data_IF_138525519813
#
_entry.id   IF_138525519813
#
_cell.length_a   1.000
_cell.length_b   1.000
_cell.length_c   1.000
_cell.angle_alpha   90.00
_cell.angle_beta   90.00
_cell.angle_gamma   90.00
#
_symmetry.space_group_name_H-M   'P 1'
#
loop_
_entity.id
_entity.type
_entity.pdbx_description
1 polymer ?
#
# COMPACT_ATOMS: atom_id res chain seq x y z
N UNK A 1 -6.05 -11.96 28.48
CA UNK A 1 -6.99 -13.11 28.95
C UNK A 1 -7.25 -14.29 29.17
N UNK A 2 -6.52 -14.25 30.46
CA UNK A 2 -6.00 -15.68 31.26
C UNK A 2 -6.37 -16.88 31.25
N UNK A 3 -5.76 -18.13 30.99
CA UNK A 3 -6.15 -19.30 31.36
C UNK A 3 -5.22 -19.96 32.40
N UNK A 4 -5.37 -19.80 33.82
CA UNK A 4 -4.92 -20.33 34.68
C UNK A 4 -5.20 -22.14 34.91
N UNK A 5 -4.36 -22.74 34.64
CA UNK A 5 -4.71 -24.49 34.83
C UNK A 5 -3.06 -24.87 35.59
N UNK A 6 -3.44 -25.39 36.20
CA UNK A 6 -2.36 -26.34 36.93
C UNK A 6 -1.22 -27.98 35.73
N UNK A 7 -0.15 -27.39 35.60
CA UNK A 7 0.68 -27.70 34.85
C UNK A 7 1.10 -27.22 33.97
N UNK A 8 0.76 -26.65 33.46
CA UNK A 8 1.55 -24.96 32.44
C UNK A 8 0.24 -24.30 32.08
N UNK A 9 0.45 -22.91 31.62
CA UNK A 9 -0.04 -21.90 30.84
C UNK A 9 0.20 -21.41 29.61
N UNK A 10 -0.60 -21.41 28.63
CA UNK A 10 0.33 -20.54 27.47
C UNK A 10 -1.05 -19.34 27.31
N UNK A 11 -0.04 -17.98 26.84
CA UNK A 11 -0.62 -16.24 26.35
C UNK A 11 0.22 -16.10 25.23
N UNK A 12 -0.76 -15.41 24.56
CA UNK A 12 -0.10 -14.32 23.71
C UNK A 12 -0.66 -12.87 23.61
N UNK A 13 -0.06 -12.24 23.63
CA UNK A 13 0.29 -10.72 23.73
C UNK A 13 0.59 -10.25 22.27
N UNK A 14 -0.65 -9.95 21.28
CA UNK A 14 -0.46 -9.64 19.66
C UNK A 14 -0.07 -7.97 20.03
N UNK A 15 0.51 -7.06 21.09
CA UNK A 15 0.79 -5.57 20.95
C UNK A 15 2.59 -5.62 21.29
N UNK A 16 2.97 -6.94 21.66
CA UNK A 16 4.43 -7.15 21.94
C UNK A 16 4.34 -8.58 21.01
N UNK A 17 3.57 -8.93 20.35
CA UNK A 17 3.46 -9.79 19.52
C UNK A 17 4.69 -11.20 19.93
N UNK A 18 4.09 -11.33 21.43
CA UNK A 18 4.56 -12.39 22.30
C UNK A 18 3.66 -13.79 22.87
N UNK A 19 4.54 -15.27 22.64
CA UNK A 19 3.77 -16.42 23.20
C UNK A 19 4.50 -16.53 24.66
N UNK A 20 4.08 -16.34 25.90
CA UNK A 20 4.45 -16.77 26.93
C UNK A 20 4.00 -18.43 27.32
N UNK A 21 4.78 -19.14 28.01
CA UNK A 21 5.12 -20.14 28.22
C UNK A 21 5.02 -20.12 29.62
N UNK A 22 4.08 -20.85 31.08
CA UNK A 22 4.37 -20.56 32.55
C UNK A 22 4.23 -22.21 32.82
N UNK A 23 5.42 -22.64 32.89
CA UNK A 23 5.53 -23.89 33.54
C UNK A 23 4.70 -24.46 34.66
N UNK A 24 4.61 -25.23 35.06
CA UNK A 24 3.85 -26.12 36.33
C UNK A 24 5.02 -25.20 38.01
N UNK A 25 5.56 -24.79 37.79
CA UNK A 25 6.24 -24.09 38.83
C UNK A 25 6.53 -22.64 38.90
N UNK A 26 5.65 -21.74 38.27
CA UNK A 26 5.58 -20.87 37.83
C UNK A 26 6.59 -20.06 36.73
N UNK A 27 7.18 -20.54 36.44
CA UNK A 27 8.58 -20.36 35.64
C UNK A 27 8.03 -19.73 34.22
N UNK A 28 8.26 -18.74 33.84
CA UNK A 28 7.57 -18.02 32.31
C UNK A 28 8.87 -18.20 31.14
N UNK A 29 8.40 -18.83 30.36
CA UNK A 29 9.68 -18.79 29.23
C UNK A 29 8.82 -17.92 27.48
N UNK A 30 9.24 -17.14 27.45
CA UNK A 30 8.78 -15.68 26.59
C UNK A 30 9.32 -15.94 25.09
N UNK A 31 8.36 -15.96 23.92
CA UNK A 31 9.33 -16.39 22.44
C UNK A 31 8.18 -15.25 21.46
N UNK A 32 8.92 -13.99 21.26
CA UNK A 32 8.82 -13.07 20.92
C UNK A 32 9.17 -12.86 19.63
N UNK A 33 8.09 -13.10 18.86
CA UNK A 33 8.01 -13.35 17.23
C UNK A 33 8.44 -11.94 16.59
N UNK A 34 8.64 -11.98 15.52
CA UNK A 34 9.34 -11.30 14.31
C UNK A 34 8.15 -10.28 14.76
N UNK A 35 8.59 -8.90 14.00
CA UNK A 35 7.63 -7.76 14.11
C UNK A 35 8.11 -7.39 12.37
N UNK A 36 6.91 -7.08 11.93
CA UNK A 36 6.85 -6.13 10.33
C UNK A 36 6.24 -5.22 10.11
N UNK A 37 6.44 -3.87 9.12
CA UNK A 37 6.04 -2.31 9.82
C UNK A 37 5.79 -2.29 8.25
N UNK A 38 5.26 -1.66 7.45
CA UNK A 38 4.89 -0.50 6.35
C UNK A 38 4.22 0.75 6.93
N UNK A 39 5.34 1.92 6.66
CA UNK A 39 5.14 3.13 7.18
C UNK A 39 5.13 3.99 6.07
N UNK A 40 4.21 4.59 6.28
CA UNK A 40 4.75 5.82 4.99
C UNK A 40 4.37 7.06 5.62
N UNK A 41 5.44 8.16 4.73
CA UNK A 41 5.67 9.76 5.09
C UNK A 41 4.82 10.50 4.04
N UNK A 42 4.12 10.91 4.77
CA UNK A 42 3.19 11.97 3.65
C UNK A 42 3.81 13.05 3.28
N UNK A 43 4.75 13.73 4.16
CA UNK A 43 5.90 15.08 3.46
C UNK A 43 6.82 14.59 3.02
N UNK A 44 7.51 13.48 2.82
CA UNK A 44 7.92 12.88 1.74
C UNK A 44 8.03 11.80 0.37
N UNK A 45 6.60 11.36 0.97
CA UNK A 45 5.93 10.32 -0.03
C UNK A 45 6.59 9.25 -0.54
N UNK A 46 7.48 8.77 0.67
CA UNK A 46 8.06 7.23 1.27
C UNK A 46 7.15 6.75 1.40
N UNK A 47 7.13 5.06 1.32
CA UNK A 47 6.74 4.23 1.78
C UNK A 47 8.06 3.35 2.20
N UNK A 48 7.81 3.27 3.58
CA UNK A 48 9.81 2.30 4.42
C UNK A 48 8.42 0.85 4.55
N UNK A 49 9.48 -0.10 4.13
CA UNK A 49 8.49 -1.41 4.67
C UNK A 49 9.92 -1.94 5.62
N UNK A 50 9.52 -2.26 6.84
CA UNK A 50 10.68 -2.49 7.89
C UNK A 50 10.47 -4.39 7.46
N UNK A 51 11.51 -5.05 7.61
CA UNK A 51 11.39 -6.04 7.69
C UNK A 51 11.64 -7.45 9.23
N UNK A 52 11.13 -8.36 9.37
CA UNK A 52 11.15 -8.77 10.78
C UNK A 52 12.46 -8.81 11.26
N UNK A 53 14.40 -8.41 10.66
CA UNK A 53 14.95 -7.97 11.21
C UNK A 53 15.30 -6.95 11.58
N UNK A 54 14.46 -5.99 11.26
CA UNK A 54 14.55 -4.21 11.35
C UNK A 54 15.66 -3.64 10.28
N UNK A 55 15.29 -4.54 9.17
CA UNK A 55 15.77 -3.72 7.90
C UNK A 55 14.86 -3.10 6.77
N UNK A 56 15.14 -2.29 6.16
CA UNK A 56 14.50 -1.51 5.84
C UNK A 56 14.47 -1.33 3.91
N UNK A 57 13.63 -1.03 3.48
CA UNK A 57 13.43 -1.07 1.90
C UNK A 57 12.22 -0.10 1.85
N UNK A 58 12.93 0.57 0.97
CA UNK A 58 12.45 2.16 0.58
C UNK A 58 11.30 2.18 -1.03
N UNK A 59 10.69 2.94 -0.82
CA UNK A 59 9.77 3.01 -1.90
C UNK A 59 9.20 4.73 -2.36
N UNK A 60 9.93 5.32 -3.10
CA UNK A 60 9.42 7.28 -3.34
C UNK A 60 8.54 6.67 -3.96
N UNK A 61 7.59 6.94 -3.80
CA UNK A 61 5.91 6.96 -4.67
C UNK A 61 5.63 8.45 -5.17
N UNK A 62 6.11 9.20 -4.80
CA UNK A 62 6.37 10.58 -4.82
C UNK A 62 7.15 10.80 -6.31
N UNK A 63 8.01 10.43 -6.39
CA UNK A 63 8.74 10.17 -7.55
C UNK A 63 8.40 9.44 -8.34
N UNK A 64 7.93 8.29 -8.19
CA UNK A 64 6.89 7.52 -9.27
C UNK A 64 5.54 8.52 -9.98
N UNK A 65 4.83 8.93 -9.26
CA UNK A 65 4.13 10.41 -9.93
C UNK A 65 4.80 11.08 -10.57
N UNK A 66 5.93 11.74 -9.84
CA UNK A 66 6.64 13.25 -10.66
C UNK A 66 7.33 12.39 -12.21
N UNK A 67 8.13 10.97 -11.75
CA UNK A 67 8.85 10.79 -13.06
C UNK A 67 8.09 10.51 -14.13
N UNK A 68 6.32 10.39 -14.01
CA UNK A 68 5.85 9.67 -15.45
C UNK A 68 4.53 11.16 -15.83
N UNK A 69 4.89 12.29 -14.97
CA UNK A 69 3.94 13.11 -14.70
C UNK A 69 4.22 14.35 -16.20
N UNK A 70 3.76 15.30 -16.65
CA UNK A 70 4.07 16.09 -17.81
C UNK A 70 3.83 17.61 -17.43
N UNK A 71 4.05 18.36 -18.53
CA UNK A 71 3.74 20.09 -18.16
C UNK A 71 2.82 20.83 -19.23
N UNK A 72 1.75 21.69 -19.00
CA UNK A 72 1.14 22.67 -19.64
C UNK A 72 0.57 23.92 -18.58
N UNK A 73 1.61 25.05 -18.22
CA UNK A 73 0.43 25.95 -17.42
C UNK A 73 -0.23 26.72 -18.93
N UNK A 74 -1.49 26.13 -18.58
CA UNK A 74 -3.05 26.86 -19.12
C UNK A 74 -3.18 28.38 -18.53
N UNK A 75 -2.99 29.13 -19.46
CA UNK A 75 -4.22 30.38 -19.18
C UNK A 75 -5.01 30.75 -20.59
N UNK A 76 -5.80 31.29 -20.72
CA UNK A 76 -6.54 31.84 -21.70
C UNK A 76 -7.53 33.21 -21.37
N UNK A 77 -6.92 33.72 -22.62
CA UNK A 77 -7.05 35.27 -22.81
C UNK A 77 -8.47 35.56 -23.83
N UNK A 78 -9.82 35.78 -23.22
CA UNK A 78 -10.99 35.75 -24.00
C UNK A 78 -10.71 37.01 -24.90
N UNK A 79 -10.57 37.94 -24.40
CA UNK A 79 -10.22 38.80 -25.06
C UNK A 79 -9.42 39.26 -26.48
N UNK A 80 -8.35 38.22 -26.41
CA UNK A 80 -7.12 38.33 -27.69
C UNK A 80 -7.84 36.21 -28.86
N UNK A 81 -8.82 35.59 -27.67
CA UNK A 81 -9.31 34.48 -28.35
C UNK A 81 -7.85 33.30 -28.09
N UNK A 82 -6.84 33.77 -27.27
CA UNK A 82 -5.29 33.11 -27.16
C UNK A 82 -5.56 31.83 -25.99
N UNK A 83 -5.13 31.00 -26.41
CA UNK A 83 -4.56 29.81 -25.13
C UNK A 83 -3.11 30.14 -25.25
N UNK A 84 -2.56 30.50 -24.18
CA UNK A 84 -1.28 30.06 -23.58
C UNK A 84 -0.77 29.12 -22.77
N UNK A 85 0.25 28.65 -23.41
CA UNK A 85 0.84 27.15 -22.45
C UNK A 85 2.27 27.15 -22.29
N UNK A 86 3.10 26.10 -21.48
CA UNK A 86 4.16 26.13 -20.96
C UNK A 86 4.38 24.70 -21.46
N UNK A 87 5.73 24.49 -21.71
CA UNK A 87 5.54 23.29 -22.44
C UNK A 87 7.38 22.44 -21.40
N UNK A 88 7.86 21.26 -21.00
CA UNK A 88 8.81 20.93 -20.35
C UNK A 88 10.05 21.57 -20.06
N UNK A 89 10.39 22.19 -20.90
CA UNK A 89 11.56 22.87 -20.86
C UNK A 89 11.15 24.49 -20.39
N UNK A 90 10.20 24.84 -20.31
CA UNK A 90 9.17 26.05 -19.38
C UNK A 90 9.05 27.17 -20.20
N UNK A 91 9.20 26.44 -21.78
CA UNK A 91 9.05 27.83 -22.76
C UNK A 91 7.45 28.09 -23.39
N UNK A 92 6.93 29.24 -23.23
CA UNK A 92 5.92 29.91 -23.28
C UNK A 92 5.72 29.73 -24.61
N UNK A 93 3.92 29.08 -25.20
CA UNK A 93 3.21 29.22 -26.35
C UNK A 93 1.95 29.43 -26.63
N UNK A 94 1.71 30.86 -27.79
CA UNK A 94 0.92 31.34 -27.75
C UNK A 94 -0.05 30.88 -28.82
N UNK A 95 -1.48 29.99 -28.76
CA UNK A 95 -2.08 29.64 -29.60
C UNK A 95 -3.31 30.76 -29.56
N UNK A 96 -3.11 31.56 -30.64
CA UNK A 96 -4.36 32.55 -31.13
C UNK A 96 -5.21 31.25 -31.38
N UNK A 97 -6.55 31.27 -31.22
CA UNK A 97 -7.93 30.24 -31.35
C UNK A 97 -8.94 30.53 -32.51
N UNK A 98 -9.01 30.53 -33.17
CA UNK A 98 -9.76 30.84 -34.98
C UNK A 98 -11.18 31.48 -34.36
N UNK A 99 -12.28 31.42 -34.94
CA UNK A 99 -13.31 32.04 -34.95
C UNK A 99 -14.34 31.37 -34.57
N UNK A 100 -14.23 29.92 -33.47
CA UNK A 100 -15.02 29.46 -32.55
C UNK A 100 -15.08 29.84 -31.14
N UNK A 101 -16.02 29.46 -30.17
CA UNK A 101 -15.58 29.79 -28.94
C UNK A 101 -14.86 29.11 -28.22
N UNK A 102 -13.82 29.38 -27.22
CA UNK A 102 -13.17 28.34 -26.19
C UNK A 102 -13.67 28.52 -24.89
N UNK A 103 -13.40 28.12 -23.70
CA UNK A 103 -13.49 28.25 -22.17
C UNK A 103 -12.52 27.15 -22.02
N UNK A 104 -11.75 27.67 -21.01
CA UNK A 104 -11.24 26.89 -19.69
C UNK A 104 -12.11 27.32 -18.45
N UNK A 105 -11.96 25.51 -17.98
CA UNK A 105 -12.16 25.75 -16.33
C UNK A 105 -11.45 25.48 -15.65
N UNK A 106 -10.53 25.97 -15.26
CA UNK A 106 -9.46 25.46 -14.48
C UNK A 106 -9.68 24.99 -12.52
N UNK A 107 -11.67 24.82 -12.38
CA UNK A 107 -11.91 23.54 -11.25
C UNK A 107 -11.45 22.13 -11.55
N UNK A 108 -12.34 22.27 -12.79
CA UNK A 108 -12.16 20.84 -13.31
C UNK A 108 -11.18 20.51 -14.69
N UNK A 109 -10.30 21.61 -15.00
CA UNK A 109 -8.82 21.21 -15.92
C UNK A 109 -9.71 21.12 -17.25
N UNK A 110 -11.03 21.98 -17.64
CA UNK A 110 -11.21 20.98 -18.42
C UNK A 110 -11.93 21.96 -19.81
N UNK A 111 -10.37 21.84 -20.59
CA UNK A 111 -10.69 23.06 -21.78
C UNK A 111 -12.34 22.54 -22.95
N UNK A 112 -12.87 23.53 -22.69
CA UNK A 112 -14.15 23.04 -23.97
C UNK A 112 -14.25 24.28 -24.95
N UNK A 113 -13.89 23.70 -26.07
CA UNK A 113 -14.39 23.97 -27.64
C UNK A 113 -15.74 23.99 -28.31
N UNK A 114 -16.54 25.44 -28.41
CA UNK A 114 -17.58 25.02 -29.39
C UNK A 114 -17.43 25.74 -30.31
N UNK A 115 -18.05 24.79 -31.60
CA UNK A 115 -17.90 25.28 -32.79
C UNK A 115 -18.93 26.31 -33.19
N UNK A 116 -18.89 26.53 -34.96
CA UNK A 116 -20.07 27.73 -35.58
C UNK A 116 -21.11 27.40 -35.43
N UNK A 117 -21.33 25.55 -35.23
CA UNK A 117 -22.92 25.10 -35.07
C UNK A 117 -23.87 25.44 -33.33
N UNK A 118 -22.90 25.32 -32.54
CA UNK A 118 -23.11 25.27 -31.11
C UNK A 118 -22.42 23.34 -30.57
N UNK A 119 -21.92 22.68 -31.13
CA UNK A 119 -21.54 21.89 -30.97
C UNK A 119 -20.32 21.50 -29.99
N UNK A 120 -20.20 21.46 -28.94
CA UNK A 120 -19.44 21.50 -27.65
C UNK A 120 -18.06 20.35 -27.86
N UNK A 121 -17.08 20.44 -27.62
CA UNK A 121 -16.04 19.14 -27.54
C UNK A 121 -15.29 19.78 -26.41
N UNK A 122 -14.99 18.75 -25.25
CA UNK A 122 -14.41 18.98 -23.99
C UNK A 122 -12.93 17.87 -24.17
N UNK A 123 -11.80 18.76 -23.41
CA UNK A 123 -10.70 18.22 -23.02
C UNK A 123 -10.11 17.88 -22.39
N UNK A 124 -10.61 17.19 -20.86
CA UNK A 124 -10.29 17.11 -20.06
C UNK A 124 -8.95 17.11 -19.78
N UNK A 125 -7.67 17.75 -18.72
CA UNK A 125 -6.33 17.50 -18.42
C UNK A 125 -5.80 16.83 -17.30
N UNK A 126 -4.81 16.22 -17.17
CA UNK A 126 -4.62 15.32 -15.85
C UNK A 126 -5.49 14.26 -15.66
N UNK A 127 -6.05 13.13 -16.33
CA UNK A 127 -7.08 11.99 -16.03
C UNK A 127 -6.12 10.85 -15.96
N UNK A 128 -5.47 11.40 -14.41
CA UNK A 128 -4.47 10.34 -14.40
C UNK A 128 -5.04 9.50 -12.73
N UNK A 129 -4.48 7.98 -12.57
CA UNK A 129 -5.01 7.63 -11.34
C UNK A 129 -3.35 7.35 -10.79
N UNK A 130 -3.74 6.48 -9.40
CA UNK A 130 -2.69 5.63 -9.04
C UNK A 130 -3.84 4.28 -8.02
N UNK A 131 -3.95 3.13 -8.23
CA UNK A 131 -4.67 2.38 -7.97
C UNK A 131 -4.24 1.40 -7.33
N UNK A 132 -4.87 0.98 -6.09
CA UNK A 132 -4.32 -1.04 -6.01
C UNK A 132 -5.05 -1.90 -6.39
N UNK A 133 -4.77 -3.20 -6.98
CA UNK A 133 -5.71 -4.08 -7.11
C UNK A 133 -5.25 -4.92 -5.80
N UNK A 134 -6.15 -5.73 -5.32
CA UNK A 134 -6.18 -6.36 -4.01
C UNK A 134 -6.05 -7.74 -4.71
N UNK A 135 -6.41 -8.50 -5.78
CA UNK A 135 -6.32 -9.26 -6.48
C UNK A 135 -5.30 -9.68 -6.91
N UNK A 136 -4.40 -9.10 -7.47
CA UNK A 136 -2.68 -8.92 -7.90
C UNK A 136 -1.65 -8.59 -6.73
N UNK A 137 -2.33 -7.88 -6.28
CA UNK A 137 -1.31 -7.13 -5.20
C UNK A 137 -0.13 -5.67 -5.84
N UNK A 138 -0.88 -5.71 -7.06
CA UNK A 138 -0.24 -4.22 -7.95
C UNK A 138 -0.90 -3.09 -7.29
N UNK A 139 0.05 -2.13 -6.99
CA UNK A 139 0.03 -0.79 -6.90
C UNK A 139 0.04 0.37 -8.81
N UNK A 140 -0.66 0.46 -9.46
CA UNK A 140 -0.78 0.97 -10.78
C UNK A 140 -0.95 2.23 -10.57
N UNK A 141 -0.08 3.35 -11.85
CA UNK A 141 -0.20 4.94 -12.16
C UNK A 141 -0.26 4.29 -13.22
N UNK A 142 -1.38 5.36 -13.63
CA UNK A 142 -1.99 5.58 -14.69
C UNK A 142 -1.47 6.68 -15.36
N UNK A 143 -1.00 7.44 -16.22
CA UNK A 143 -0.44 8.88 -16.72
C UNK A 143 -2.09 9.24 -17.45
N UNK A 144 -1.72 10.89 -17.91
CA UNK A 144 -2.71 11.28 -18.54
C UNK A 144 -2.94 10.77 -20.22
N UNK A 145 -1.83 9.82 -20.61
CA UNK A 145 -2.21 9.26 -21.91
C UNK A 145 -2.52 7.84 -21.86
N UNK A 146 -3.01 7.30 -20.63
CA UNK A 146 -3.52 6.09 -20.30
C UNK A 146 -2.46 4.97 -20.61
N UNK A 147 -1.16 5.28 -20.29
CA UNK A 147 0.31 4.45 -19.93
C UNK A 147 -0.13 4.56 -18.57
N UNK A 148 0.54 2.95 -18.06
CA UNK A 148 0.37 2.44 -16.91
C UNK A 148 2.05 1.83 -16.45
N UNK A 149 1.69 2.48 -15.13
CA UNK A 149 3.62 1.60 -14.36
C UNK A 149 3.27 1.47 -13.18
N UNK A 150 4.14 0.20 -12.48
CA UNK A 150 3.49 -0.77 -12.04
C UNK A 150 4.07 -1.01 -11.15
N UNK A 151 3.87 -1.08 -9.73
CA UNK A 151 4.61 -1.83 -8.42
C UNK A 151 4.17 -2.69 -7.69
N UNK A 152 4.49 -4.18 -7.86
CA UNK A 152 3.92 -5.15 -7.09
C UNK A 152 4.25 -4.92 -5.52
N UNK A 153 3.18 -4.84 -4.33
CA UNK A 153 3.46 -4.50 -3.39
C UNK A 153 3.39 -6.03 -2.73
N UNK A 154 2.77 -6.65 -3.20
CA UNK A 154 2.54 -8.13 -3.00
C UNK A 154 4.27 -8.88 -2.83
N UNK A 155 4.93 -8.70 -3.76
CA UNK A 155 6.05 -8.75 -4.14
C UNK A 155 6.92 -8.65 -3.15
N UNK A 156 7.05 -7.23 -2.91
CA UNK A 156 7.75 -6.41 -1.85
C UNK A 156 7.13 -7.16 -0.45
N UNK A 157 6.25 -7.15 0.35
CA UNK A 157 6.05 -7.92 0.94
C UNK A 157 6.54 -9.13 1.31
N UNK A 158 6.25 -10.48 0.20
CA UNK A 158 6.07 -11.18 0.00
C UNK A 158 7.94 -11.63 0.55
N UNK A 159 8.95 -10.81 -0.36
CA UNK A 159 10.40 -10.64 -0.55
C UNK A 159 11.21 -10.41 0.87
N UNK A 160 10.28 -9.72 1.68
CA UNK A 160 10.60 -9.34 2.96
C UNK A 160 9.68 -9.39 4.53
N UNK A 161 8.76 -10.83 4.31
CA UNK A 161 8.42 -11.28 5.03
C UNK A 161 9.29 -12.52 5.33
N UNK A 162 9.57 -12.75 6.52
CA UNK A 162 10.46 -14.29 6.76
C UNK A 162 8.82 -14.97 7.36
N UNK A 163 9.16 -16.27 6.82
CA UNK A 163 7.87 -17.38 7.40
C UNK A 163 8.67 -18.25 8.65
N UNK A 164 7.50 -17.34 9.82
CA UNK A 164 7.76 -17.75 11.07
C UNK A 164 7.06 -19.37 10.86
N UNK A 165 7.96 -20.72 10.65
CA UNK A 165 7.90 -22.16 10.67
C UNK A 165 7.78 -22.38 12.17
N UNK A 166 6.63 -22.89 12.70
CA UNK A 166 6.22 -23.55 13.52
C UNK A 166 6.23 -25.02 13.38
N UNK A 167 6.61 -25.76 14.19
CA UNK A 167 6.01 -27.49 13.98
C UNK A 167 6.33 -27.85 15.73
N UNK A 168 5.45 -28.95 15.39
CA UNK A 168 4.95 -29.82 16.87
C UNK A 168 5.22 -31.00 16.86
N UNK A 169 6.15 -32.08 17.84
CA UNK A 169 6.37 -33.24 18.00
C UNK A 169 5.37 -33.62 19.46
N UNK A 170 3.87 -34.40 18.65
CA UNK A 170 3.44 -34.76 19.50
C UNK A 170 3.90 -36.33 20.64
N UNK A 171 5.29 -36.37 19.86
CA UNK A 171 5.70 -37.67 20.89
C UNK A 171 6.79 -37.33 22.13
N UNK A 172 7.60 -35.76 21.60
CA UNK A 172 8.10 -35.16 22.70
C UNK A 172 7.41 -34.02 23.44
N UNK A 173 6.02 -33.59 23.13
CA UNK A 173 5.47 -32.38 23.39
C UNK A 173 5.84 -31.40 23.00
N UNK A 174 6.76 -31.33 22.42
CA UNK A 174 7.70 -30.12 21.69
C UNK A 174 7.11 -29.52 20.56
N UNK A 175 7.27 -28.04 21.04
CA UNK A 175 7.14 -27.04 20.04
C UNK A 175 7.98 -26.51 19.89
N UNK A 176 8.48 -26.65 18.42
CA UNK A 176 9.48 -26.12 17.61
C UNK A 176 9.50 -24.87 16.81
N UNK A 177 9.88 -23.91 16.69
CA UNK A 177 9.95 -22.67 15.89
C UNK A 177 11.54 -22.32 15.02
N UNK A 178 11.74 -21.74 13.96
CA UNK A 178 12.78 -21.17 13.63
C UNK A 178 12.20 -19.99 13.80
N UNK A 179 13.45 -18.94 13.71
CA UNK A 179 13.34 -17.84 13.72
C UNK A 179 13.97 -16.92 12.64
N UNK A 180 13.95 -16.11 12.46
CA UNK A 180 14.33 -15.35 10.60
C UNK A 180 16.33 -15.28 10.49
N UNK A 181 16.65 -15.72 11.72
CA UNK A 181 18.44 -16.26 11.35
C UNK A 181 18.56 -17.29 11.45
N UNK A 182 17.10 -18.08 11.29
CA UNK A 182 17.14 -19.89 11.04
C UNK A 182 18.07 -20.61 12.36
N UNK A 183 17.75 -19.82 13.22
CA UNK A 183 18.12 -20.69 14.80
C UNK A 183 16.85 -21.57 15.15
N UNK A 184 16.94 -22.88 15.57
CA UNK A 184 15.69 -23.63 15.85
C UNK A 184 16.15 -23.39 17.21
N UNK A 185 14.81 -23.10 17.89
CA UNK A 185 14.34 -22.89 19.24
C UNK A 185 13.24 -23.76 19.87
N UNK A 186 13.45 -24.70 21.08
CA UNK A 186 12.56 -25.87 21.28
C UNK A 186 11.89 -24.98 22.43
N UNK A 187 10.61 -25.52 22.55
CA UNK A 187 9.99 -25.53 23.57
C UNK A 187 9.36 -26.73 23.98
N UNK A 188 9.92 -27.53 25.27
CA UNK A 188 8.56 -28.49 26.05
C UNK A 188 7.91 -27.81 26.95
N UNK A 189 6.48 -28.48 26.03
CA UNK A 189 5.26 -28.09 26.71
C UNK A 189 4.92 -29.53 28.05
N UNK A 190 4.12 -29.02 29.43
CA UNK A 190 4.34 -29.77 30.14
C UNK A 190 3.36 -31.00 30.16
N UNK A 191 1.77 -30.38 30.42
CA UNK A 191 0.72 -31.54 30.15
C UNK A 191 -0.14 -30.97 29.75
N UNK A 192 -0.11 -31.20 28.66
CA UNK A 192 -1.35 -30.56 27.40
C UNK A 192 -1.01 -30.80 26.14
N UNK A 193 -1.25 -30.35 25.30
CA UNK A 193 -0.74 -30.52 23.35
C UNK A 193 -1.15 -29.16 22.58
N UNK A 194 -0.09 -29.20 22.01
CA UNK A 194 -0.42 -27.84 20.94
C UNK A 194 -0.68 -28.40 19.34
N UNK A 195 -1.27 -27.74 18.49
CA UNK A 195 -1.21 -27.83 17.51
C UNK A 195 -1.22 -27.01 16.41
N UNK A 196 -0.39 -26.65 15.00
CA UNK A 196 0.06 -25.78 14.27
C UNK A 196 -1.08 -25.44 13.49
N UNK A 197 -1.81 -25.05 12.88
CA UNK A 197 -2.18 -24.75 11.27
C UNK A 197 -1.20 -23.80 10.74
N UNK A 198 -0.83 -23.77 9.85
CA UNK A 198 -0.16 -22.88 8.87
C UNK A 198 -0.67 -22.28 7.49
N UNK A 199 -2.22 -22.71 7.41
CA UNK A 199 -2.94 -22.02 6.44
C UNK A 199 -4.09 -21.18 7.08
N UNK A 200 -4.03 -21.50 8.45
CA UNK A 200 -4.78 -20.28 9.17
C UNK A 200 -3.78 -19.32 10.53
N UNK A 201 -2.48 -19.71 9.85
CA UNK A 201 -1.20 -18.92 11.07
C UNK A 201 -1.65 -19.60 12.00
N UNK A 202 -2.46 -20.31 13.31
CA UNK A 202 -3.03 -20.63 14.28
C UNK A 202 -2.44 -21.78 15.02
N UNK A 203 -2.30 -21.39 16.03
CA UNK A 203 -1.63 -22.01 17.26
C UNK A 203 -2.90 -22.48 18.14
N UNK A 204 -3.19 -23.54 18.20
CA UNK A 204 -4.13 -24.77 19.15
C UNK A 204 -3.61 -25.00 20.40
N UNK A 205 -4.07 -24.37 21.45
CA UNK A 205 -3.55 -25.00 22.83
C UNK A 205 -4.63 -26.01 23.57
N UNK A 206 -4.68 -26.99 23.76
CA UNK A 206 -5.49 -28.54 24.24
C UNK A 206 -4.56 -28.63 25.79
N UNK A 207 -5.60 -28.08 26.85
CA UNK A 207 -5.12 -28.46 28.01
C UNK A 207 -5.54 -29.94 28.93
N UNK A 208 -5.13 -30.04 29.64
CA UNK A 208 -4.66 -31.63 30.43
C UNK A 208 -6.49 -32.20 30.89
N UNK A 209 -7.36 -31.13 30.56
CA UNK A 209 -8.58 -31.87 30.88
C UNK A 209 -9.00 -31.59 29.29
N UNK A 210 -8.62 -31.35 28.16
CA UNK A 210 -9.38 -31.56 26.79
C UNK A 210 -10.08 -30.19 26.46
N UNK A 211 -9.46 -29.07 27.02
CA UNK A 211 -10.08 -27.55 26.91
C UNK A 211 -9.13 -26.70 25.67
N UNK A 212 -9.97 -26.63 24.35
CA UNK A 212 -9.03 -26.05 23.74
C UNK A 212 -9.16 -24.79 23.37
N UNK A 213 -7.80 -23.91 23.15
CA UNK A 213 -7.71 -22.41 22.67
C UNK A 213 -7.35 -22.38 21.37
N UNK A 214 -7.24 -21.30 20.76
CA UNK A 214 -6.84 -20.75 20.01
C UNK A 214 -5.63 -19.41 19.36
N UNK A 215 -4.90 -19.22 19.10
CA UNK A 215 -3.66 -18.27 18.96
C UNK A 215 -3.40 -18.15 17.57
N UNK A 216 -4.30 -16.98 16.80
CA UNK A 216 -4.32 -16.66 15.61
C UNK A 216 -2.75 -15.76 15.57
N UNK A 217 -2.00 -16.17 15.10
CA UNK A 217 -0.98 -14.87 14.83
C UNK A 217 -0.87 -14.30 13.88
N UNK A 218 -1.03 -13.13 14.13
CA UNK A 218 -0.90 -11.51 13.29
C UNK A 218 -0.93 -12.01 11.86
N UNK A 219 -1.65 -12.03 11.20
CA UNK A 219 -1.79 -11.87 9.40
C UNK A 219 -1.25 -10.47 9.04
N UNK A 220 -0.23 -10.50 8.45
CA UNK A 220 -0.56 -8.97 7.83
C UNK A 220 -1.49 -8.59 6.60
N UNK A 221 -1.64 -7.55 6.34
CA UNK A 221 -3.17 -7.12 4.79
C UNK A 221 -2.72 -6.18 4.78
N UNK A 222 -3.15 -6.00 3.52
CA UNK A 222 -3.39 -4.89 2.36
C UNK A 222 -4.60 -4.97 1.89
N UNK A 223 -5.53 -3.68 2.38
CA UNK A 223 -7.03 -2.99 2.05
C UNK A 223 -7.17 -2.18 1.33
N UNK A 224 -7.57 -1.88 0.17
CA UNK A 224 -7.88 -0.68 -0.77
C UNK A 224 -9.29 -0.45 -0.61
N UNK A 225 -9.89 0.50 -0.39
CA UNK A 225 -11.09 1.45 -0.55
C UNK A 225 -11.00 2.11 -1.70
N UNK A 226 -11.99 1.32 -2.88
CA UNK A 226 -12.14 2.45 -4.16
C UNK A 226 -12.45 3.78 -4.00
N UNK A 227 -13.68 3.87 -3.38
CA UNK A 227 -14.70 5.05 -2.84
C UNK A 227 -13.76 6.18 -1.87
N UNK A 228 -12.75 5.86 -1.14
CA UNK A 228 -11.98 7.16 -0.59
C UNK A 228 -10.71 7.15 -1.08
N UNK A 229 -9.97 5.94 -2.32
CA UNK A 229 -8.70 5.82 -2.58
C UNK A 229 -8.11 6.16 -1.66
N UNK A 230 -7.53 4.85 -0.07
CA UNK A 230 -7.32 4.86 0.64
C UNK A 230 -6.64 2.74 0.69
N UNK A 231 -5.08 2.84 0.42
CA UNK A 231 -4.83 1.84 1.21
C UNK A 231 -4.48 1.77 2.31
N UNK A 232 -5.45 0.60 3.25
CA UNK A 232 -4.39 0.04 4.72
C UNK A 232 -3.88 -1.00 4.56
N UNK A 233 -2.97 -0.86 5.23
CA UNK A 233 -1.73 -1.86 5.56
C UNK A 233 -2.10 -2.02 7.20
N UNK A 234 -2.61 -3.45 7.26
CA UNK A 234 -2.52 -4.19 8.56
C UNK A 234 -1.37 -4.86 9.51
N UNK A 235 -0.53 -3.89 9.87
CA UNK A 235 1.02 -4.99 10.41
C UNK A 235 1.09 -6.13 11.26
N UNK A 236 2.02 -7.07 11.35
CA UNK A 236 2.21 -8.04 12.35
C UNK A 236 1.47 -7.50 14.16
N UNK A 237 1.15 -7.02 14.67
CA UNK A 237 0.60 -6.50 15.41
C UNK A 237 -1.07 -6.32 15.65
N UNK A 238 -1.58 -5.90 14.26
CA UNK A 238 -2.70 -5.51 14.21
C UNK A 238 -3.02 -3.96 14.14
N UNK A 239 -1.73 -3.61 14.16
CA UNK A 239 -1.91 -1.67 14.00
C UNK A 239 -2.06 -1.56 12.04
N UNK A 240 -2.91 -0.44 12.07
CA UNK A 240 -3.00 -0.01 10.83
C UNK A 240 -2.05 1.32 10.46
N UNK A 241 -1.53 1.16 9.13
CA UNK A 241 -0.69 2.62 8.73
C UNK A 241 -1.98 2.80 7.15
N UNK A 242 -2.34 3.61 7.10
CA UNK A 242 -2.68 4.31 6.10
C UNK A 242 -2.25 4.92 4.79
N UNK A 243 -2.51 5.31 3.57
CA UNK A 243 -1.77 5.66 2.34
C UNK A 243 -3.19 6.30 1.82
N UNK A 244 -3.55 7.81 1.48
CA UNK A 244 -4.41 8.35 0.99
C UNK A 244 -3.84 8.57 -0.89
N UNK A 245 -3.80 7.79 -1.32
CA UNK A 245 -3.78 7.21 -2.94
C UNK A 245 -3.92 9.15 -3.86
N UNK A 246 -5.17 9.57 -3.39
CA UNK A 246 -5.79 10.20 -4.25
C UNK A 246 -4.81 11.47 -4.07
N UNK A 247 -4.78 11.81 -2.41
CA UNK A 247 -3.99 12.82 -2.22
C UNK A 247 -2.33 12.97 -2.49
N UNK A 248 -1.65 11.52 -2.65
CA UNK A 248 -0.44 10.98 -2.99
C UNK A 248 -0.54 11.70 -4.28
N UNK A 249 -1.32 11.47 -5.28
CA UNK A 249 -1.09 11.92 -6.49
C UNK A 249 -1.36 13.17 -6.71
N UNK A 250 -2.67 13.80 -5.87
CA UNK A 250 -2.73 15.46 -5.79
C UNK A 250 -1.49 16.02 -5.58
N UNK A 251 -0.46 15.40 -4.91
CA UNK A 251 0.57 16.55 -3.77
C UNK A 251 2.01 16.64 -4.70
N UNK A 252 2.35 15.57 -5.70
CA UNK A 252 3.24 15.09 -6.33
C UNK A 252 2.91 15.44 -7.97
N UNK A 253 1.80 15.38 -8.52
CA UNK A 253 1.35 15.84 -10.05
C UNK A 253 2.02 17.63 -10.43
N UNK A 254 2.63 17.29 -11.06
CA UNK A 254 2.84 18.92 -12.31
C UNK A 254 1.71 19.08 -13.00
N UNK A 255 1.68 18.99 -14.28
CA UNK A 255 0.41 19.10 -14.84
C UNK A 255 0.34 19.20 -16.35
N UNK A 256 -0.07 18.47 -17.19
CA UNK A 256 0.19 17.58 -18.75
C UNK A 256 0.19 18.52 -19.74
N UNK A 257 1.49 17.77 -20.79
CA UNK A 257 1.58 18.82 -21.94
C UNK A 257 0.46 19.15 -23.17
N UNK A 258 0.42 19.85 -23.90
CA UNK A 258 -0.04 20.17 -25.32
C UNK A 258 0.78 20.33 -26.41
N UNK A 259 -0.11 19.54 -27.95
CA UNK A 259 0.64 19.97 -29.07
C UNK A 259 -0.49 20.19 -29.66
N UNK A 260 -0.38 21.48 -30.49
CA UNK A 260 -1.32 22.15 -31.47
C UNK A 260 -0.88 22.12 -32.78
N UNK A 261 -1.32 21.15 -33.95
CA UNK A 261 -1.13 21.05 -35.31
C UNK A 261 -2.29 22.13 -35.84
N UNK A 262 -1.95 23.33 -36.76
CA UNK A 262 -2.16 24.23 -37.19
C UNK A 262 -3.13 23.84 -38.18
N UNK A 263 -2.53 22.95 -39.07
CA UNK A 263 -2.69 22.15 -40.70
C UNK A 263 -3.84 21.83 -40.46
N UNK A 264 -3.78 20.87 -39.53
CA UNK A 264 -5.53 20.30 -39.40
C UNK A 264 -6.56 20.89 -37.73
N UNK A 265 -6.09 21.55 -37.61
CA UNK A 265 -6.80 22.68 -36.13
C UNK A 265 -6.75 21.32 -35.39
N UNK A 266 -5.78 20.70 -34.94
CA UNK A 266 -6.03 19.30 -34.00
C UNK A 266 -5.14 19.92 -32.77
N UNK A 267 -6.05 19.65 -31.31
CA UNK A 267 -5.12 19.95 -30.52
C UNK A 267 -4.32 18.07 -29.68
N UNK A 268 -3.18 18.16 -29.39
CA UNK A 268 -3.25 16.40 -28.61
C UNK A 268 -2.04 16.73 -27.88
N UNK A 269 -2.43 15.79 -26.75
CA UNK A 269 -1.40 15.74 -25.66
C UNK A 269 -0.11 15.12 -25.81
#
# INVERSE_FOLDING_TARGET
HDLVLGTGAVSYDAATNTLTYVDATGTSKDFVFNETSLVYNDATNILTYTNSKGEEQTIDLGALVAANETLTVLTYDKATNTLTYADEDKITHDLVLGTGAVSYDAATNTLTYVDATGTSKDFVFNETSLVYNDTTNILTYTNSKGEEQTIDLGALVAANETLTVLTYDKATNTLTYADEDKITHDLVLGTGAVSYDAATNTLTYVDATGTSKDFVFNETSLVYNDTTNILTYTNSKGEEQTIDLGALVAANETLTVLTYDKATNTLTY
#
